data_IF_114622738899
#
_entry.id   IF_114622738899
#
_cell.length_a   1.000
_cell.length_b   1.000
_cell.length_c   1.000
_cell.angle_alpha   90.00
_cell.angle_beta   90.00
_cell.angle_gamma   90.00
#
_symmetry.space_group_name_H-M   'P 1'
#
loop_
_entity.id
_entity.type
_entity.pdbx_description
1 polymer ?
#
# COMPACT_ATOMS: atom_id res chain seq x y z
N UNK A 1 7.23 6.96 16.63
CA UNK A 1 5.98 6.84 16.01
C UNK A 1 6.21 5.69 14.77
N UNK A 2 6.90 5.42 13.81
CA UNK A 2 7.54 4.48 12.98
C UNK A 2 7.84 3.54 13.20
N UNK A 3 8.38 3.40 14.53
CA UNK A 3 9.26 1.74 14.98
C UNK A 3 7.55 1.16 15.89
N UNK A 4 6.73 1.44 15.96
CA UNK A 4 5.85 0.63 16.77
C UNK A 4 4.90 0.33 15.97
N UNK A 5 4.27 0.96 14.63
CA UNK A 5 3.82 0.54 13.48
C UNK A 5 4.69 -0.24 12.25
N UNK A 6 5.90 -0.09 12.06
CA UNK A 6 6.42 -1.11 11.69
C UNK A 6 6.93 -2.14 12.25
N UNK A 7 7.07 -2.20 13.59
CA UNK A 7 6.74 -3.59 14.15
C UNK A 7 6.07 -4.71 14.57
N UNK A 8 4.31 -4.44 13.93
CA UNK A 8 3.10 -4.37 14.39
C UNK A 8 3.30 -6.07 14.14
N UNK A 9 2.56 -6.87 14.93
CA UNK A 9 2.66 -8.27 14.19
C UNK A 9 0.83 -8.18 14.06
N UNK A 10 0.01 -7.01 14.39
CA UNK A 10 -1.49 -6.74 13.89
C UNK A 10 -1.64 -5.46 12.80
N UNK A 11 -1.80 -5.63 11.64
CA UNK A 11 -1.80 -4.76 10.79
C UNK A 11 -2.65 -5.04 9.96
N UNK A 12 -2.54 -4.01 8.96
CA UNK A 12 -3.81 -3.50 7.79
C UNK A 12 -2.76 -2.20 6.89
N UNK A 13 -2.65 -2.08 6.08
CA UNK A 13 -2.38 -1.84 4.92
C UNK A 13 -2.93 -1.54 4.00
N UNK A 14 -3.74 -0.58 3.23
CA UNK A 14 -4.19 -0.15 2.27
C UNK A 14 -3.37 0.87 1.12
N UNK A 15 -3.33 0.45 0.31
CA UNK A 15 -2.92 1.36 -1.32
C UNK A 15 -3.98 2.14 -1.83
N UNK A 16 -4.52 3.17 -1.56
CA UNK A 16 -5.51 3.81 -2.02
C UNK A 16 -5.28 5.15 -3.05
N UNK A 17 -6.55 4.98 -4.51
CA UNK A 17 -5.87 6.29 -4.87
C UNK A 17 -6.78 7.67 -4.25
N UNK A 18 -6.20 8.47 -4.53
CA UNK A 18 -7.10 10.13 -4.38
C UNK A 18 -6.87 10.77 -5.93
N UNK A 19 -8.09 10.75 -6.04
CA UNK A 19 -7.91 11.37 -7.87
C UNK A 19 -9.49 11.52 -7.87
N UNK A 20 -9.67 12.00 -9.64
CA UNK A 20 -10.92 11.47 -9.96
C UNK A 20 -10.81 10.17 -10.65
N UNK A 21 -12.34 9.52 -10.50
CA UNK A 21 -12.33 7.93 -11.01
C UNK A 21 -12.29 7.75 -11.93
N UNK A 22 -12.23 8.57 -12.84
CA UNK A 22 -12.06 8.13 -14.49
C UNK A 22 -10.61 7.58 -14.59
N UNK A 23 -9.32 7.18 -14.12
CA UNK A 23 -8.36 6.83 -14.05
C UNK A 23 -7.61 6.50 -13.06
N UNK A 24 -6.68 5.70 -12.85
CA UNK A 24 -6.51 4.07 -12.55
C UNK A 24 -7.62 4.28 -10.36
N UNK A 25 -8.54 3.09 -10.75
CA UNK A 25 -8.84 3.29 -8.79
C UNK A 25 -8.44 2.27 -8.39
N UNK A 26 -7.63 1.50 -9.10
CA UNK A 26 -7.78 0.01 -7.98
C UNK A 26 -6.84 0.73 -6.79
N UNK A 27 -6.84 -0.27 -5.95
CA UNK A 27 -6.43 -0.64 -4.44
C UNK A 27 -5.76 -1.69 -3.90
N UNK A 28 -5.87 -1.68 -3.38
CA UNK A 28 -5.13 -2.98 -2.41
C UNK A 28 -5.12 -3.05 -0.94
N UNK A 29 -5.36 -3.64 -0.73
CA UNK A 29 -5.89 -4.09 1.04
C UNK A 29 -4.63 -5.25 1.72
N UNK A 30 -4.10 -4.82 2.12
CA UNK A 30 -2.88 -6.24 2.90
C UNK A 30 -3.11 -6.22 4.42
N UNK A 31 -3.32 -7.39 5.11
CA UNK A 31 -3.65 -7.69 6.40
C UNK A 31 -2.74 -8.45 7.03
N UNK A 32 -2.54 -8.67 8.00
CA UNK A 32 -1.80 -9.88 9.09
C UNK A 32 -2.85 -10.74 9.12
N UNK A 33 -2.52 -11.86 9.45
CA UNK A 33 -3.43 -12.97 9.35
C UNK A 33 -4.25 -12.83 10.47
N UNK A 34 -4.36 -12.30 11.64
CA UNK A 34 -5.27 -11.55 12.90
C UNK A 34 -6.17 -11.24 11.95
N UNK A 35 -6.21 -10.55 10.89
CA UNK A 35 -7.55 -9.35 10.74
C UNK A 35 -7.58 -9.78 9.33
N UNK A 36 -7.34 -11.04 8.67
CA UNK A 36 -8.06 -11.63 7.48
C UNK A 36 -9.80 -11.13 7.87
N UNK A 37 -10.36 -11.69 7.98
CA UNK A 37 -11.79 -11.34 8.40
C UNK A 37 -11.98 -9.87 8.14
N UNK A 38 -11.14 -8.94 7.97
CA UNK A 38 -11.67 -7.31 7.75
C UNK A 38 -10.97 -6.93 6.31
N UNK A 39 -10.57 -8.25 5.90
CA UNK A 39 -10.88 -8.22 4.02
C UNK A 39 -12.10 -8.29 3.61
N UNK A 40 -12.58 -6.99 2.50
CA UNK A 40 -13.23 -6.91 2.53
C UNK A 40 -13.55 -6.58 0.80
N UNK A 41 -14.11 -7.72 0.37
CA UNK A 41 -14.26 -7.55 -1.65
C UNK A 41 -15.10 -6.81 -1.75
N UNK A 42 -14.67 -5.97 -3.03
CA UNK A 42 -14.76 -4.96 -3.14
C UNK A 42 -14.10 -4.58 -4.55
N UNK A 43 -15.31 -4.23 -5.84
CA UNK A 43 -14.87 -4.47 -7.27
C UNK A 43 -13.51 -3.22 -7.24
N UNK A 44 -12.75 -3.80 -7.70
CA UNK A 44 -11.23 -3.14 -7.63
C UNK A 44 -9.79 -3.22 -6.30
N UNK A 45 -10.51 -3.52 -5.66
CA UNK A 45 -9.69 -4.22 -4.67
C UNK A 45 -9.45 -5.38 -4.92
N UNK A 46 -7.56 -5.24 -4.69
CA UNK A 46 -7.11 -6.39 -4.65
C UNK A 46 -6.58 -7.02 -3.24
N UNK A 47 -6.78 -8.25 -2.73
CA UNK A 47 -6.96 -8.46 -1.02
C UNK A 47 -5.90 -9.30 -1.08
N UNK A 48 -5.21 -9.24 0.13
CA UNK A 48 -4.23 -10.34 0.52
C UNK A 48 -3.61 -10.36 2.04
N UNK A 49 -3.20 -11.73 2.71
CA UNK A 49 -2.98 -11.82 3.95
C UNK A 49 -0.88 -11.95 3.47
N UNK A 50 -0.93 -11.14 3.97
CA UNK A 50 0.49 -11.34 4.04
C UNK A 50 1.70 -11.24 5.78
N UNK A 51 2.53 -11.89 5.51
CA UNK A 51 3.45 -12.15 6.43
C UNK A 51 4.05 -10.61 7.55
N UNK A 52 4.61 -10.49 8.62
CA UNK A 52 5.04 -9.78 9.46
C UNK A 52 6.41 -9.20 8.54
N UNK A 53 7.02 -9.97 8.20
CA UNK A 53 8.27 -9.69 6.94
C UNK A 53 8.41 -9.00 6.01
N UNK A 54 7.13 -9.38 5.25
CA UNK A 54 6.64 -8.77 4.09
C UNK A 54 6.02 -7.58 4.31
N UNK A 55 5.43 -7.57 5.37
CA UNK A 55 4.57 -6.02 6.06
C UNK A 55 6.19 -5.33 6.32
N UNK A 56 7.18 -5.67 6.63
CA UNK A 56 8.34 -4.79 7.39
C UNK A 56 9.16 -4.56 6.19
N UNK A 57 9.18 -5.54 5.45
CA UNK A 57 10.03 -5.00 3.93
C UNK A 57 9.18 -4.00 3.02
N UNK A 58 7.90 -3.81 3.15
CA UNK A 58 7.10 -2.38 3.11
C UNK A 58 7.66 -1.08 3.32
N UNK A 59 8.07 -1.63 4.85
CA UNK A 59 8.30 0.25 5.21
C UNK A 59 10.13 0.38 5.23
N UNK A 60 10.57 -1.14 4.82
CA UNK A 60 12.33 -1.07 4.77
C UNK A 60 12.30 0.10 3.25
N UNK A 61 11.53 -0.66 1.90
CA UNK A 61 11.50 0.57 0.69
C UNK A 61 10.94 1.59 0.78
N UNK A 62 9.77 2.12 1.67
CA UNK A 62 9.80 3.59 2.12
C UNK A 62 10.72 4.51 2.14
N UNK A 63 11.15 3.72 3.55
CA UNK A 63 12.48 4.45 4.06
C UNK A 63 13.95 4.39 2.92
N UNK A 64 13.98 3.40 2.73
CA UNK A 64 15.12 3.68 1.12
C UNK A 64 14.58 4.66 0.19
N UNK A 65 13.20 4.61 -0.25
CA UNK A 65 13.19 5.47 -1.41
C UNK A 65 13.02 7.18 -0.51
N UNK A 66 12.94 7.32 0.86
CA UNK A 66 13.68 8.71 1.36
C UNK A 66 11.74 9.06 1.73
N UNK A 67 10.31 8.31 1.71
CA UNK A 67 9.33 8.51 2.06
C UNK A 67 9.05 8.72 3.55
N UNK A 68 8.36 9.35 3.77
CA UNK A 68 8.01 9.79 4.89
C UNK A 68 6.41 9.27 5.61
N UNK A 69 6.15 8.91 6.29
CA UNK A 69 5.51 8.39 7.29
C UNK A 69 4.44 9.63 8.33
N UNK A 70 3.19 10.04 7.89
CA UNK A 70 2.77 10.70 8.65
C UNK A 70 1.81 10.22 9.62
N UNK A 71 1.09 11.21 10.13
CA UNK A 71 -0.32 10.68 11.28
C UNK A 71 -1.21 11.60 10.29
N UNK A 72 -1.14 12.57 9.15
CA UNK A 72 -2.15 13.55 8.49
C UNK A 72 -2.53 12.62 7.15
N UNK A 73 -3.87 12.08 6.51
CA UNK A 73 -4.07 11.65 5.96
C UNK A 73 -3.82 12.33 4.49
N UNK A 74 -3.43 11.97 3.41
CA UNK A 74 -3.12 12.57 2.22
C UNK A 74 -4.54 12.82 1.39
N UNK A 75 -5.18 12.80 1.72
CA UNK A 75 -7.16 12.19 0.90
C UNK A 75 -6.67 14.17 -0.05
N UNK A 76 -6.34 15.15 -0.37
CA UNK A 76 -6.13 16.15 -0.28
C UNK A 76 -5.23 15.98 -1.71
N UNK A 77 -4.21 15.46 -1.55
CA UNK A 77 -3.35 15.22 -2.21
C UNK A 77 -3.82 13.90 -3.65
N UNK A 78 -3.42 14.23 -5.21
CA UNK A 78 -3.67 13.79 -6.29
C UNK A 78 -2.62 12.62 -6.64
N UNK A 79 -3.38 11.19 -6.48
CA UNK A 79 -1.82 10.18 -6.60
C UNK A 79 -2.71 9.04 -5.45
N UNK A 80 -1.46 8.03 -5.55
CA UNK A 80 -1.83 7.10 -4.73
C UNK A 80 -1.00 7.80 -3.88
N UNK A 81 -1.61 6.98 -2.28
CA UNK A 81 -1.14 7.40 -0.82
C UNK A 81 -1.68 5.75 -0.20
N UNK A 82 -0.33 5.47 0.77
CA UNK A 82 -0.66 4.22 1.70
C UNK A 82 -1.02 4.44 2.84
N UNK A 83 -2.12 4.08 3.62
CA UNK A 83 -2.78 3.91 4.83
C UNK A 83 -2.26 2.60 5.49
N UNK A 84 -1.45 2.78 6.81
CA UNK A 84 -0.85 1.72 7.67
C UNK A 84 -1.56 1.93 8.70
N UNK A 85 -2.43 0.73 9.15
CA UNK A 85 -2.99 0.86 10.52
C UNK A 85 -3.15 -0.16 11.70
N UNK A 86 -2.64 -0.43 12.79
CA UNK A 86 -2.57 -1.21 13.73
C UNK A 86 -3.83 -0.84 14.75
N UNK A 87 -3.84 -1.74 15.76
CA UNK A 87 -4.94 -1.34 16.79
C UNK A 87 -4.90 0.37 17.40
N UNK A 88 -3.26 0.87 17.67
CA UNK A 88 -3.20 1.77 18.67
C UNK A 88 -2.85 3.17 17.60
N UNK A 89 -2.38 2.97 16.41
CA UNK A 89 -2.00 3.64 15.80
C UNK A 89 -2.63 3.63 13.96
N UNK A 90 -2.17 4.89 13.36
CA UNK A 90 -2.47 4.81 11.84
C UNK A 90 -0.94 5.97 11.41
N UNK A 91 -1.18 5.31 10.15
CA UNK A 91 0.15 6.64 9.53
C UNK A 91 -0.13 6.82 7.94
N UNK A 92 0.27 7.51 7.23
CA UNK A 92 -0.33 7.65 5.51
C UNK A 92 1.45 7.70 5.09
N UNK A 93 1.43 7.10 3.85
CA UNK A 93 2.73 7.97 3.05
C UNK A 93 2.09 7.83 1.69
N UNK A 94 2.42 8.92 1.25
CA UNK A 94 2.31 9.80 -0.15
C UNK A 94 3.14 9.21 -1.22
N UNK A 95 2.52 8.66 -2.65
CA UNK A 95 3.48 8.13 -3.06
C UNK A 95 3.92 8.76 -4.58
N UNK A 96 2.86 9.39 -4.72
CA UNK A 96 2.00 10.12 -6.13
C UNK A 96 1.76 9.30 -7.16
N UNK A 97 1.68 10.17 -8.32
CA UNK A 97 1.37 9.58 -9.66
C UNK A 97 2.90 10.02 -10.43
N UNK A 98 3.54 9.25 -10.64
CA UNK A 98 4.94 9.43 -11.40
C UNK A 98 5.30 8.14 -12.16
N UNK A 99 6.60 8.26 -12.70
CA UNK A 99 7.76 7.14 -12.57
C UNK A 99 8.03 6.36 -11.81
N UNK A 100 8.40 7.00 -10.64
CA UNK A 100 9.05 7.19 -9.14
C UNK A 100 7.76 6.04 -8.41
N UNK A 101 6.73 6.51 -8.73
CA UNK A 101 5.56 5.61 -7.84
C UNK A 101 5.58 4.47 -8.47
N UNK A 102 5.78 4.19 -9.77
CA UNK A 102 5.73 2.50 -10.44
C UNK A 102 7.10 2.00 -9.70
N UNK A 103 7.88 2.42 -9.95
CA UNK A 103 9.33 1.71 -9.14
C UNK A 103 9.14 1.75 -7.50
N UNK A 104 8.91 2.26 -6.74
CA UNK A 104 8.28 1.78 -5.15
C UNK A 104 7.38 0.66 -5.52
N UNK A 105 6.26 0.47 -6.49
CA UNK A 105 5.23 -0.81 -6.49
C UNK A 105 5.95 -1.94 -6.68
N UNK A 106 6.56 -1.54 -7.82
CA UNK A 106 6.98 -2.26 -7.87
C UNK A 106 8.40 -3.37 -7.26
N UNK A 107 8.98 -2.57 -6.44
CA UNK A 107 9.73 -3.17 -5.40
C UNK A 107 9.04 -3.69 -4.21
N UNK A 108 7.70 -3.02 -3.88
CA UNK A 108 7.06 -3.28 -2.79
C UNK A 108 6.07 -4.81 -3.45
N UNK A 109 5.68 -5.05 -4.64
CA UNK A 109 5.25 -6.21 -4.99
C UNK A 109 6.40 -7.48 -5.09
N UNK A 110 7.63 -7.09 -5.74
CA UNK A 110 8.52 -8.10 -5.16
C UNK A 110 9.22 -8.48 -4.01
N UNK A 111 9.04 -7.69 -3.12
CA UNK A 111 9.33 -8.28 -1.87
C UNK A 111 8.02 -9.22 -0.99
N UNK A 112 6.38 -9.06 -1.48
CA UNK A 112 5.74 -9.92 -1.45
C UNK A 112 6.24 -11.39 -2.12
N UNK A 113 5.36 -12.44 -0.63
CA UNK A 113 5.52 -13.60 -1.32
C UNK A 113 4.76 -13.74 -2.84
N UNK A 114 5.61 -14.91 -3.95
CA UNK A 114 4.56 -14.54 -4.88
C UNK A 114 3.16 -15.00 -4.91
N UNK A 115 2.12 -15.77 -4.19
CA UNK A 115 1.19 -15.56 -4.01
C UNK A 115 0.15 -14.07 -3.49
N UNK A 116 0.91 -13.44 -2.70
CA UNK A 116 0.24 -12.10 -2.22
C UNK A 116 0.70 -11.11 -3.13
N UNK A 117 1.59 -10.97 -4.38
CA UNK A 117 1.70 -9.75 -5.32
C UNK A 117 0.70 -9.07 -6.01
N UNK A 118 -0.19 -10.21 -5.91
CA UNK A 118 -1.82 -9.79 -7.22
C UNK A 118 -2.15 -8.80 -6.62
N UNK A 119 -2.05 -7.77 -5.41
CA UNK A 119 -3.30 -6.75 -5.08
C UNK A 119 -2.11 -5.73 -5.94
N UNK A 120 -0.79 -5.54 -5.54
CA UNK A 120 -0.13 -4.54 -6.54
C UNK A 120 0.51 -4.91 -7.54
N UNK A 121 0.02 -5.98 -8.20
CA UNK A 121 0.32 -6.21 -9.44
C UNK A 121 -1.01 -6.03 -10.53
N UNK A 122 -1.86 -5.88 -10.00
CA UNK A 122 -3.36 -5.20 -10.42
C UNK A 122 -3.05 -3.74 -11.14
N UNK A 123 -2.98 -3.58 -9.76
CA UNK A 123 -2.45 -1.70 -9.57
C UNK A 123 -1.58 -1.61 -10.34
N UNK A 124 -0.28 -1.58 -10.94
CA UNK A 124 0.51 -1.50 -11.90
C UNK A 124 0.45 -1.77 -13.27
N UNK A 125 -0.94 -2.83 -13.64
CA UNK A 125 -0.89 -3.30 -14.83
C UNK A 125 -1.94 -2.34 -15.44
N UNK A 126 -2.59 -1.39 -14.43
CA UNK A 126 -3.19 0.08 -14.59
C UNK A 126 -2.47 0.65 -15.08
N UNK A 127 -1.29 1.44 -14.03
CA UNK A 127 -0.69 2.35 -14.48
C UNK A 127 0.09 2.25 -15.52
N UNK A 128 0.67 0.81 -16.34
CA UNK A 128 1.24 0.70 -17.17
C UNK A 128 0.24 1.47 -18.71
N UNK A 129 -0.88 1.27 -18.47
CA UNK A 129 -1.86 1.59 -19.66
C UNK A 129 -2.13 3.00 -19.54
N UNK A 130 -1.31 4.24 -18.97
CA UNK A 130 -1.44 5.37 -18.84
C UNK A 130 0.04 6.19 -18.73
N UNK A 131 0.73 7.14 -19.60
CA UNK A 131 1.81 7.76 -20.05
C UNK A 131 1.55 8.77 -18.71
N UNK A 132 2.47 8.56 -17.68
CA UNK A 132 2.83 9.07 -16.83
C UNK A 132 4.11 10.03 -16.61
#
# INVERSE_FOLDING_TARGET
MHDQLKNSQDFSVRLLWNGHEDKPFYRAHLVSASRRERLVDKPFWGNAVISREEYKSLFDILEQRGLEIDVLSHKDKFGYSMEFRTNDRLGYCYLGLTEETLQTLNLMRDALAPENRHPLQAILDRLQGIML
#
